data_IF_207122855364
#
_entry.id   IF_207122855364
#
_cell.length_a   1.000
_cell.length_b   1.000
_cell.length_c   1.000
_cell.angle_alpha   90.00
_cell.angle_beta   90.00
_cell.angle_gamma   90.00
#
_symmetry.space_group_name_H-M   'P 1'
#
loop_
_entity.id
_entity.type
_entity.pdbx_description
1 polymer ?
#
# COMPACT_ATOMS: atom_id res chain seq x y z
N UNK A 1 22.27 22.17 19.75
CA UNK A 1 20.65 21.81 19.31
C UNK A 1 20.20 20.31 19.84
N UNK A 2 19.42 20.82 20.53
CA UNK A 2 19.05 19.66 21.60
C UNK A 2 18.28 18.55 20.87
N UNK A 3 18.91 17.89 21.17
CA UNK A 3 17.75 16.04 21.52
C UNK A 3 16.60 16.09 20.84
N UNK A 4 16.15 15.59 19.69
CA UNK A 4 15.30 15.11 18.90
C UNK A 4 15.50 13.71 18.86
N UNK A 5 14.92 13.47 19.91
CA UNK A 5 14.51 11.90 19.96
C UNK A 5 13.57 11.27 18.99
N UNK A 6 14.35 10.80 17.96
CA UNK A 6 13.45 9.80 16.78
C UNK A 6 12.28 9.14 17.65
N UNK A 7 11.43 9.45 17.10
CA UNK A 7 10.41 8.62 18.09
C UNK A 7 10.76 7.12 16.98
N UNK A 8 10.83 6.26 17.32
CA UNK A 8 10.85 4.78 16.78
C UNK A 8 9.44 4.54 16.33
N UNK A 9 9.80 4.08 14.93
CA UNK A 9 8.69 3.86 14.24
C UNK A 9 7.39 2.65 15.10
N UNK A 10 6.34 3.08 14.78
CA UNK A 10 5.59 1.92 16.15
C UNK A 10 5.31 0.56 15.55
N UNK A 11 5.88 0.26 14.51
CA UNK A 11 5.65 -1.43 14.10
C UNK A 11 6.80 -1.79 15.12
N UNK A 12 8.16 -1.25 15.95
CA UNK A 12 9.03 -2.20 15.67
C UNK A 12 8.74 -1.87 17.80
N UNK A 13 7.59 -1.60 18.12
CA UNK A 13 6.92 -2.06 19.30
C UNK A 13 6.10 -3.16 18.89
N UNK A 14 5.71 -3.81 17.97
CA UNK A 14 4.88 -5.19 17.56
C UNK A 14 5.45 -6.14 17.93
N UNK A 15 5.45 -7.36 18.83
CA UNK A 15 5.97 -8.47 19.36
C UNK A 15 5.22 -9.03 18.06
N UNK A 16 6.67 -10.07 17.66
CA UNK A 16 6.52 -11.48 15.94
C UNK A 16 5.18 -11.94 16.07
N UNK A 17 5.13 -12.04 17.05
CA UNK A 17 3.73 -13.22 17.26
C UNK A 17 2.32 -12.34 16.77
N UNK A 18 1.90 -10.99 17.34
CA UNK A 18 1.51 -10.30 17.16
C UNK A 18 1.06 -9.92 15.54
N UNK A 19 2.37 -9.70 14.94
CA UNK A 19 2.75 -9.33 13.59
C UNK A 19 1.90 -10.84 12.62
N UNK A 20 2.51 -12.51 13.26
CA UNK A 20 1.59 -13.51 12.45
C UNK A 20 0.67 -13.20 12.74
N UNK A 21 -0.02 -12.90 13.69
CA UNK A 21 -1.64 -13.01 13.64
C UNK A 21 -2.41 -12.13 12.85
N UNK A 22 -1.65 -10.77 12.72
CA UNK A 22 -2.29 -9.79 11.67
C UNK A 22 -1.86 -10.46 10.22
N UNK A 23 -1.07 -10.98 10.13
CA UNK A 23 -0.71 -11.26 8.55
C UNK A 23 -1.79 -12.47 8.64
N UNK A 24 -2.14 -13.59 9.43
CA UNK A 24 -3.69 -14.38 9.51
C UNK A 24 -4.30 -14.05 9.05
N UNK A 25 -4.91 -12.76 9.74
CA UNK A 25 -6.47 -12.34 9.72
C UNK A 25 -6.32 -11.45 8.26
N UNK A 26 -5.45 -10.90 7.53
CA UNK A 26 -5.26 -10.08 6.11
C UNK A 26 -5.65 -11.54 5.04
N UNK A 27 -4.72 -12.46 5.09
CA UNK A 27 -4.93 -13.30 4.25
C UNK A 27 -6.70 -13.74 4.54
N UNK A 28 -6.77 -14.49 5.54
CA UNK A 28 -8.59 -14.83 5.57
C UNK A 28 -9.60 -13.85 5.08
N UNK A 29 -9.13 -12.29 5.28
CA UNK A 29 -10.18 -11.31 4.96
C UNK A 29 -10.13 -11.28 3.11
N UNK A 30 -8.95 -11.70 2.16
CA UNK A 30 -9.19 -11.62 0.78
C UNK A 30 -9.50 -13.65 0.70
N UNK A 31 -9.97 -13.86 1.45
CA UNK A 31 -10.94 -15.28 0.60
C UNK A 31 -12.16 -14.90 0.01
N UNK A 32 -12.40 -13.82 1.12
CA UNK A 32 -14.43 -13.28 0.60
C UNK A 32 -13.93 -11.64 0.67
N UNK A 33 -13.18 -11.24 -0.08
CA UNK A 33 -12.19 -9.83 0.25
C UNK A 33 -14.15 -8.66 -0.15
N UNK A 34 -13.37 -8.06 0.85
CA UNK A 34 -14.83 -6.89 1.57
C UNK A 34 -14.21 -5.97 1.86
N UNK A 35 -12.52 -6.03 1.83
CA UNK A 35 -11.96 -4.47 2.32
C UNK A 35 -12.60 -2.69 1.77
N UNK A 36 -12.97 -2.87 1.15
CA UNK A 36 -13.46 -1.72 -0.08
C UNK A 36 -15.18 -1.58 0.13
N UNK A 37 -15.55 -0.65 0.08
CA UNK A 37 -17.51 -0.30 0.24
C UNK A 37 -18.45 -1.06 -0.74
N UNK A 38 -17.69 -1.25 -1.89
CA UNK A 38 -17.93 -2.27 -2.96
C UNK A 38 -18.20 -3.80 -2.40
N UNK A 39 -17.84 -4.62 -1.20
CA UNK A 39 -18.37 -5.59 -1.18
C UNK A 39 -18.12 -6.89 -2.04
N UNK A 40 -17.18 -6.67 -2.74
CA UNK A 40 -17.27 -7.39 -4.18
C UNK A 40 -17.32 -9.05 -3.68
N UNK A 41 -16.42 -9.68 -2.43
CA UNK A 41 -16.40 -11.03 -2.33
C UNK A 41 -15.81 -11.57 -2.67
N UNK A 42 -15.01 -11.41 -3.74
CA UNK A 42 -13.92 -12.35 -4.47
C UNK A 42 -12.54 -12.60 -4.03
N UNK A 43 -13.02 -13.96 -4.18
CA UNK A 43 -11.18 -15.00 -3.51
C UNK A 43 -9.90 -14.36 -4.32
N UNK A 44 -9.56 -13.76 -3.78
CA UNK A 44 -7.90 -12.94 -4.09
C UNK A 44 -7.48 -14.27 -3.73
N UNK A 45 -7.03 -15.31 -3.03
CA UNK A 45 -6.05 -16.43 -2.90
C UNK A 45 -6.06 -17.36 -4.17
N UNK A 46 -7.47 -17.17 -4.54
CA UNK A 46 -7.73 -18.05 -6.19
C UNK A 46 -7.53 -17.00 -7.43
N UNK A 47 -7.22 -16.11 -7.22
CA UNK A 47 -6.54 -15.12 -8.35
C UNK A 47 -7.88 -14.48 -8.88
N UNK A 48 -8.96 -14.42 -8.40
CA UNK A 48 -10.30 -13.69 -8.58
C UNK A 48 -9.77 -12.26 -8.76
N UNK A 49 -10.68 -11.48 -9.58
CA UNK A 49 -10.48 -9.48 -9.23
C UNK A 49 -11.50 -9.24 -9.23
N UNK A 50 -11.87 -7.93 -8.25
CA UNK A 50 -12.94 -7.36 -8.27
C UNK A 50 -13.15 -6.31 -9.05
N UNK A 51 -13.91 -5.42 -8.88
CA UNK A 51 -14.57 -4.55 -9.91
C UNK A 51 -13.14 -3.54 -9.61
N UNK A 52 -12.24 -3.56 -8.37
CA UNK A 52 -11.30 -2.81 -8.38
C UNK A 52 -9.95 -3.35 -9.36
N UNK A 53 -9.99 -4.51 -9.69
CA UNK A 53 -9.51 -5.20 -10.55
C UNK A 53 -7.33 -5.78 -10.14
N UNK A 54 -7.49 -4.85 -8.81
CA UNK A 54 -6.39 -5.55 -7.89
C UNK A 54 -5.86 -6.85 -7.86
N UNK A 55 -4.93 -7.63 -7.52
CA UNK A 55 -4.64 -9.55 -7.21
C UNK A 55 -4.53 -9.40 -5.82
N UNK A 56 -3.66 -10.49 -5.65
CA UNK A 56 -3.35 -10.69 -4.44
C UNK A 56 -1.67 -10.22 -4.11
N UNK A 57 -0.97 -10.17 -5.33
CA UNK A 57 0.34 -9.69 -5.30
C UNK A 57 0.22 -7.74 -5.40
N UNK A 58 0.75 -7.49 -4.51
CA UNK A 58 1.37 -5.91 -5.16
C UNK A 58 1.77 -5.52 -6.54
N UNK A 59 0.77 -4.16 -6.79
CA UNK A 59 1.74 -4.19 -8.68
C UNK A 59 1.90 -2.42 -7.73
N UNK A 60 3.21 -1.67 -8.36
CA UNK A 60 3.30 -0.59 -7.78
C UNK A 60 3.87 0.05 -8.94
N UNK A 61 3.08 1.00 -9.28
CA UNK A 61 3.75 2.05 -10.84
C UNK A 61 4.91 2.78 -10.11
N UNK A 62 4.93 3.59 -9.31
CA UNK A 62 6.02 4.19 -9.14
C UNK A 62 6.72 4.24 -6.98
N UNK A 63 7.42 4.73 -6.81
CA UNK A 63 7.99 4.79 -5.88
C UNK A 63 9.01 6.20 -5.21
N UNK A 64 8.60 7.12 -5.13
CA UNK A 64 9.86 8.20 -4.65
C UNK A 64 9.92 8.51 -3.26
N UNK A 65 10.53 9.67 -3.24
CA UNK A 65 10.75 10.82 -2.06
C UNK A 65 10.19 11.85 -2.65
N UNK A 66 9.09 12.56 -2.41
CA UNK A 66 7.80 13.24 -2.48
C UNK A 66 8.13 14.33 -1.68
N UNK A 67 8.71 15.54 -2.34
CA UNK A 67 8.76 16.71 -1.95
C UNK A 67 7.39 17.55 -1.67
N UNK A 68 6.83 17.32 -2.45
CA UNK A 68 5.97 18.69 -2.55
C UNK A 68 4.47 18.50 -1.84
N UNK A 69 4.13 17.84 -0.61
CA UNK A 69 3.35 17.15 0.39
C UNK A 69 3.09 18.63 1.15
N UNK A 70 2.11 18.77 1.22
CA UNK A 70 2.11 19.68 3.02
C UNK A 70 3.07 19.90 3.81
N UNK A 71 3.91 21.10 4.02
CA UNK A 71 4.93 20.77 5.43
C UNK A 71 4.69 19.79 6.66
N UNK A 72 3.55 19.78 6.67
CA UNK A 72 3.24 18.96 8.03
C UNK A 72 3.43 17.24 7.84
N UNK A 73 3.11 16.94 6.53
CA UNK A 73 3.54 15.66 5.94
C UNK A 73 4.95 15.02 5.93
N UNK A 74 5.53 16.36 4.94
CA UNK A 74 6.81 16.36 4.51
C UNK A 74 8.22 16.51 4.98
N UNK A 75 7.86 17.30 6.58
CA UNK A 75 8.60 17.19 7.28
C UNK A 75 9.26 18.42 6.37
N UNK A 76 11.03 17.94 7.40
CA UNK A 76 12.23 18.57 6.80
C UNK A 76 13.13 17.74 5.73
N UNK A 77 12.67 16.09 5.19
CA UNK A 77 13.16 14.92 4.32
C UNK A 77 12.08 14.51 2.91
N UNK A 78 11.43 15.05 2.98
CA UNK A 78 9.69 14.45 2.17
C UNK A 78 9.28 13.67 2.72
N UNK A 79 8.50 12.91 1.62
CA UNK A 79 7.49 12.02 2.14
C UNK A 79 7.81 10.72 1.64
N UNK A 80 7.74 9.38 2.07
CA UNK A 80 8.11 8.53 1.16
C UNK A 80 7.06 8.00 0.48
N UNK A 81 6.95 8.10 -0.95
CA UNK A 81 5.56 7.95 -1.87
C UNK A 81 5.50 6.47 -2.70
N UNK A 82 4.44 6.02 -2.27
CA UNK A 82 4.49 4.08 -3.60
C UNK A 82 2.89 4.61 -4.02
N UNK A 83 3.31 4.49 -5.50
CA UNK A 83 2.03 4.28 -5.75
C UNK A 83 1.59 3.20 -6.75
N UNK A 84 0.45 2.33 -5.91
CA UNK A 84 0.46 1.40 -6.28
C UNK A 84 -0.49 1.34 -6.89
N UNK A 85 -0.91 0.35 -7.95
CA UNK A 85 -1.87 0.43 -9.17
C UNK A 85 -2.99 -0.27 -8.89
N UNK A 86 -4.64 -0.09 -9.89
CA UNK A 86 -5.26 -0.06 -9.61
C UNK A 86 -6.84 0.65 -8.43
N UNK A 87 -7.56 0.72 -8.46
CA UNK A 87 -8.58 1.61 -7.50
C UNK A 87 -9.94 1.17 -7.29
N UNK A 88 -10.30 0.63 -6.08
CA UNK A 88 -11.81 0.63 -5.88
C UNK A 88 -12.80 1.39 -6.51
N UNK A 89 -12.40 2.95 -6.82
CA UNK A 89 -13.30 4.37 -7.35
C UNK A 89 -12.73 4.05 -8.83
N UNK A 90 -13.34 4.52 -9.45
CA UNK A 90 -12.71 4.31 -11.21
C UNK A 90 -13.43 6.11 -11.92
N UNK A 91 -13.48 7.51 -10.84
CA UNK A 91 -13.68 8.21 -11.25
C UNK A 91 -13.36 9.09 -12.67
N UNK A 92 -14.34 9.59 -12.95
CA UNK A 92 -14.61 10.15 -15.12
C UNK A 92 -13.23 10.97 -14.99
N UNK A 93 -12.87 11.95 -13.32
CA UNK A 93 -12.07 12.56 -14.08
C UNK A 93 -10.60 12.30 -12.84
N UNK A 94 -10.13 10.98 -13.10
CA UNK A 94 -9.07 10.63 -12.74
C UNK A 94 -7.36 11.02 -13.01
N UNK A 95 -6.77 11.95 -12.49
CA UNK A 95 -5.72 12.51 -12.75
C UNK A 95 -4.76 11.19 -12.77
N UNK A 96 -5.20 10.29 -12.09
CA UNK A 96 -4.06 8.82 -11.81
C UNK A 96 -5.07 8.09 -12.45
N UNK A 97 -6.08 8.06 -13.68
CA UNK A 97 -6.39 6.95 -15.02
C UNK A 97 -5.05 5.71 -14.94
N UNK A 98 -3.99 6.20 -15.73
CA UNK A 98 -3.59 4.52 -16.16
C UNK A 98 -3.01 4.44 -15.47
N UNK A 99 -2.36 4.39 -13.82
CA UNK A 99 -2.11 3.62 -12.84
C UNK A 99 -3.67 3.03 -12.28
N UNK A 100 -4.27 3.95 -12.24
CA UNK A 100 -6.00 2.88 -11.55
C UNK A 100 -6.70 2.81 -12.22
N UNK A 101 -6.92 2.45 -13.51
CA UNK A 101 -7.27 2.20 -14.63
C UNK A 101 -7.08 1.64 -16.06
N UNK A 102 -5.92 1.77 -16.03
CA UNK A 102 -5.26 0.78 -16.92
C UNK A 102 -4.01 -0.44 -16.78
N UNK A 103 -4.38 -0.31 -15.55
CA UNK A 103 -3.30 -0.96 -14.79
C UNK A 103 -2.12 -1.19 -15.03
N UNK A 104 -1.30 0.59 -15.21
CA UNK A 104 0.24 0.77 -15.05
C UNK A 104 1.02 0.63 -13.99
N UNK A 105 1.73 -0.13 -14.19
CA UNK A 105 2.77 -0.58 -13.07
C UNK A 105 3.36 -2.10 -13.06
N UNK A 106 3.99 -2.78 -12.37
CA UNK A 106 4.67 -3.62 -12.00
C UNK A 106 4.06 -4.91 -11.36
N UNK A 107 4.10 -5.82 -11.32
CA UNK A 107 3.41 -6.87 -9.98
C UNK A 107 5.03 -7.23 -9.57
N UNK A 108 5.08 -7.19 -8.08
CA UNK A 108 6.84 -6.85 -7.35
C UNK A 108 6.23 -8.29 -6.35
N UNK A 109 7.18 -8.31 -5.40
CA UNK A 109 6.88 -9.56 -4.15
C UNK A 109 6.79 -8.73 -3.23
N UNK A 110 6.39 -9.26 -2.22
CA UNK A 110 6.46 -8.32 -1.00
C UNK A 110 7.77 -8.48 -0.15
N UNK A 111 8.63 -8.77 -0.69
CA UNK A 111 10.02 -8.13 0.33
C UNK A 111 10.24 -7.19 -0.80
N UNK A 112 9.99 -7.13 -1.97
CA UNK A 112 10.63 -6.19 -2.92
C UNK A 112 9.72 -4.78 -2.46
N UNK A 113 8.29 -4.63 -2.32
CA UNK A 113 7.70 -4.15 -1.55
C UNK A 113 8.20 -3.57 -0.26
N UNK A 114 8.69 -4.53 0.50
CA UNK A 114 9.02 -4.06 1.82
C UNK A 114 10.83 -3.24 1.95
N UNK A 115 11.55 -3.97 0.55
CA UNK A 115 12.63 -2.96 0.80
C UNK A 115 12.00 -1.49 0.61
N UNK A 116 11.44 -1.73 -0.30
CA UNK A 116 11.27 0.17 -1.18
C UNK A 116 10.53 1.18 0.24
N UNK A 117 9.47 0.38 1.09
CA UNK A 117 9.30 1.05 2.35
C UNK A 117 10.29 1.05 2.86
N UNK A 118 11.62 0.71 3.50
CA UNK A 118 12.57 0.97 4.07
C UNK A 118 13.78 1.82 3.36
N UNK A 119 13.44 2.17 2.22
CA UNK A 119 14.25 3.13 1.28
C UNK A 119 13.75 4.11 1.42
N UNK A 120 12.55 4.46 1.56
CA UNK A 120 12.08 5.48 1.76
C UNK A 120 11.59 5.94 3.11
N UNK A 121 12.12 5.45 3.87
CA UNK A 121 11.90 6.20 5.80
C UNK A 121 13.35 6.77 6.04
#
# INVERSE_FOLDING_TARGET
>A
MNDKEFALPGYLKIGRESLKKRVKIAYELMEDCKICPRNCGVNRLRGEKGYCRAGLEPEVSSFYCHMGEEPPLSGWAGSGTIFLTHCSLRCVFCQNYPISQLGYGKKITIERLAEIMLILQ
#
